data_IF_856759704337
#
_entry.id   IF_856759704337
#
_cell.length_a   1.000
_cell.length_b   1.000
_cell.length_c   1.000
_cell.angle_alpha   90.00
_cell.angle_beta   90.00
_cell.angle_gamma   90.00
#
_symmetry.space_group_name_H-M   'P 1'
#
loop_
_entity.id
_entity.type
_entity.pdbx_description
1 polymer ?
#
# COMPACT_ATOMS: atom_id res chain seq x y z
N UNK A 1 65.50 34.30 -5.05
CA UNK A 1 65.55 33.85 -3.73
C UNK A 1 64.26 33.37 -3.24
N UNK A 2 63.63 31.81 -3.71
CA UNK A 2 62.20 31.79 -3.37
C UNK A 2 62.21 31.05 -2.04
N UNK A 3 61.53 31.60 -0.66
CA UNK A 3 61.16 30.79 0.04
C UNK A 3 59.97 29.82 0.12
N UNK A 4 60.28 28.45 -0.07
CA UNK A 4 59.73 27.35 0.28
C UNK A 4 59.53 27.41 1.93
N UNK A 5 57.92 27.70 1.99
CA UNK A 5 57.34 27.38 3.43
C UNK A 5 57.86 26.21 3.68
N UNK A 6 58.19 25.56 4.44
CA UNK A 6 58.10 24.10 4.90
C UNK A 6 56.54 24.20 5.95
N UNK A 7 55.99 23.45 4.98
CA UNK A 7 54.38 22.86 6.15
C UNK A 7 54.88 21.95 6.65
N UNK A 8 54.68 21.91 8.10
CA UNK A 8 55.01 21.64 9.41
C UNK A 8 54.34 20.16 9.33
N UNK A 9 55.06 18.96 8.98
CA UNK A 9 54.79 17.98 9.18
C UNK A 9 53.29 17.21 10.01
N UNK A 10 54.15 17.59 10.64
CA UNK A 10 52.68 17.61 12.20
C UNK A 10 51.54 17.78 11.98
N UNK A 11 51.04 19.04 11.32
CA UNK A 11 49.68 19.37 11.14
C UNK A 11 49.05 18.62 10.06
N UNK A 12 49.67 17.98 9.11
CA UNK A 12 49.06 17.67 8.06
C UNK A 12 48.57 15.95 8.83
N UNK A 13 49.55 15.26 9.54
CA UNK A 13 49.30 14.09 10.13
C UNK A 13 48.24 14.20 11.32
N UNK A 14 48.06 15.64 12.30
CA UNK A 14 46.91 15.80 13.06
C UNK A 14 45.65 16.13 12.18
N UNK A 15 45.94 16.70 11.03
CA UNK A 15 44.30 17.17 10.09
C UNK A 15 43.58 15.75 9.74
N UNK A 16 44.81 14.63 9.37
CA UNK A 16 44.42 13.39 8.80
C UNK A 16 43.88 12.25 10.10
N UNK A 17 44.66 12.37 11.43
CA UNK A 17 43.97 11.65 11.96
C UNK A 17 43.30 12.31 12.93
N UNK A 18 42.24 13.47 13.12
CA UNK A 18 41.22 14.06 13.35
C UNK A 18 39.73 13.32 12.36
N UNK A 19 40.51 13.53 10.99
CA UNK A 19 39.55 13.48 9.42
C UNK A 19 39.07 11.80 9.97
N UNK A 20 40.33 10.54 10.32
CA UNK A 20 39.50 9.21 10.36
C UNK A 20 39.17 8.78 11.42
N UNK A 21 39.55 9.46 12.78
CA UNK A 21 38.66 10.00 13.76
C UNK A 21 36.86 9.81 13.94
N UNK A 22 36.93 11.44 12.83
CA UNK A 22 35.32 11.56 12.61
C UNK A 22 34.59 10.94 11.84
N UNK A 23 35.54 10.36 10.75
CA UNK A 23 34.94 9.37 10.05
C UNK A 23 34.63 8.19 10.46
N UNK A 24 35.31 7.30 11.73
CA UNK A 24 34.96 6.29 12.68
C UNK A 24 34.15 6.51 13.26
N UNK A 25 33.86 7.78 14.12
CA UNK A 25 32.74 8.53 15.22
C UNK A 25 31.16 8.63 13.98
N UNK A 26 31.44 9.04 13.17
CA UNK A 26 30.30 8.78 12.02
C UNK A 26 29.63 7.77 11.82
N UNK A 27 30.63 6.39 11.49
CA UNK A 27 30.37 5.17 11.38
C UNK A 27 29.69 4.35 12.36
N UNK A 28 30.30 5.17 13.47
CA UNK A 28 29.64 4.53 14.65
C UNK A 28 28.26 4.62 14.97
N UNK A 29 28.03 6.50 14.80
CA UNK A 29 26.98 7.02 14.75
C UNK A 29 26.04 6.78 13.89
N UNK A 30 25.62 6.60 12.94
CA UNK A 30 25.15 5.97 11.53
C UNK A 30 24.63 4.28 11.45
N UNK A 31 25.69 3.45 12.76
CA UNK A 31 25.21 2.16 12.78
C UNK A 31 24.93 2.06 14.03
N UNK A 32 24.32 3.05 14.47
CA UNK A 32 23.09 2.86 15.99
C UNK A 32 21.99 3.78 15.93
N UNK A 33 21.66 4.52 14.50
CA UNK A 33 20.01 4.87 14.34
C UNK A 33 19.34 4.09 13.98
N UNK A 34 19.13 3.16 15.59
CA UNK A 34 17.99 2.14 15.63
C UNK A 34 16.96 3.33 14.97
N UNK A 35 16.11 3.02 14.15
CA UNK A 35 14.94 3.56 13.57
C UNK A 35 14.02 4.12 15.10
N UNK A 36 14.03 5.11 15.15
CA UNK A 36 12.90 5.26 16.57
C UNK A 36 11.58 5.61 15.99
N UNK A 37 10.48 4.33 16.18
CA UNK A 37 9.46 4.26 15.87
C UNK A 37 8.83 5.51 15.60
N UNK A 38 8.06 5.92 14.63
CA UNK A 38 7.47 7.58 15.43
C UNK A 38 6.04 6.85 15.98
N UNK A 39 6.11 7.79 17.64
CA UNK A 39 5.22 7.76 17.94
C UNK A 39 3.38 8.05 17.74
N UNK A 40 3.53 8.45 16.12
CA UNK A 40 2.48 7.98 15.12
C UNK A 40 2.21 7.05 14.82
N UNK A 41 2.62 6.03 14.98
CA UNK A 41 1.99 4.45 14.44
C UNK A 41 1.21 4.15 15.79
N UNK A 42 1.28 4.38 16.98
CA UNK A 42 0.88 4.23 17.90
C UNK A 42 -0.57 4.92 18.00
N UNK A 43 -0.89 6.12 17.21
CA UNK A 43 -1.94 7.28 17.18
C UNK A 43 -3.06 6.25 16.17
N UNK A 44 -2.10 5.67 14.87
CA UNK A 44 -3.52 5.45 14.28
C UNK A 44 -3.81 3.81 14.85
N UNK A 45 -3.28 3.34 15.33
CA UNK A 45 -3.85 2.53 15.76
C UNK A 45 -5.00 2.35 16.97
N UNK A 46 -4.62 3.68 17.65
CA UNK A 46 -5.94 3.58 18.76
C UNK A 46 -7.00 4.41 18.13
N UNK A 47 -6.90 4.96 17.20
CA UNK A 47 -8.32 5.77 16.57
C UNK A 47 -9.11 4.66 15.57
N UNK A 48 -8.74 3.31 15.14
CA UNK A 48 -9.43 2.62 14.70
C UNK A 48 -10.67 1.88 16.05
N UNK A 49 -10.45 2.07 17.45
CA UNK A 49 -11.11 1.72 18.56
C UNK A 49 -12.02 1.91 19.36
N UNK A 50 -12.24 3.37 18.56
CA UNK A 50 -13.45 3.70 19.47
C UNK A 50 -14.73 3.50 17.94
N UNK A 51 -14.77 2.73 17.78
CA UNK A 51 -16.50 2.04 17.87
C UNK A 51 -16.81 1.50 18.84
N UNK A 52 -17.76 2.22 19.71
CA UNK A 52 -18.90 1.74 21.09
C UNK A 52 -19.42 -0.06 21.05
N UNK A 53 -18.44 -0.41 21.31
CA UNK A 53 -17.88 -1.69 22.16
C UNK A 53 -18.09 -1.40 23.63
N UNK A 54 -19.00 -1.22 24.39
CA UNK A 54 -19.29 -1.45 25.84
C UNK A 54 -18.33 -2.50 26.43
N UNK A 55 -17.82 -2.38 27.32
CA UNK A 55 -17.17 -3.33 28.40
C UNK A 55 -15.21 -3.81 27.93
N UNK A 56 -14.48 -3.72 28.41
CA UNK A 56 -13.68 -4.42 28.53
C UNK A 56 -12.56 -4.58 27.88
N UNK A 57 -11.68 -3.18 27.52
CA UNK A 57 -10.26 -2.88 26.86
C UNK A 57 -8.84 -3.45 28.25
N UNK A 58 -9.71 -4.53 28.47
CA UNK A 58 -8.39 -4.99 28.63
C UNK A 58 -7.55 -5.74 27.31
N UNK A 59 -6.39 -6.04 27.32
CA UNK A 59 -5.72 -6.94 25.86
C UNK A 59 -6.43 -8.26 26.92
N UNK A 60 -7.25 -8.99 25.61
CA UNK A 60 -7.50 -10.41 25.60
C UNK A 60 -6.10 -11.21 25.71
N UNK A 61 -5.65 -11.74 27.08
CA UNK A 61 -4.19 -12.57 26.80
C UNK A 61 -3.97 -13.30 25.80
N UNK A 62 -3.10 -13.51 25.30
CA UNK A 62 -3.11 -14.51 24.08
C UNK A 62 -3.28 -15.93 24.27
N UNK A 63 -4.07 -16.85 23.78
CA UNK A 63 -4.30 -18.21 23.94
C UNK A 63 -2.86 -18.93 24.57
N UNK A 64 -2.38 -19.79 25.39
CA UNK A 64 -1.60 -20.08 25.38
C UNK A 64 -1.43 -21.75 26.03
N UNK A 65 -0.66 -22.28 25.62
CA UNK A 65 -0.29 -23.83 26.16
C UNK A 65 -0.79 -23.79 27.53
N UNK A 66 -1.37 -24.83 28.37
CA UNK A 66 -0.73 -24.63 29.51
C UNK A 66 0.44 -25.81 30.23
N UNK A 67 1.43 -26.33 29.35
CA UNK A 67 2.52 -26.46 29.05
C UNK A 67 4.18 -26.30 29.35
N UNK A 68 3.99 -25.25 27.83
CA UNK A 68 5.20 -24.46 28.17
C UNK A 68 5.02 -23.07 27.81
N UNK A 69 3.73 -22.80 28.29
CA UNK A 69 3.15 -20.85 27.73
C UNK A 69 3.29 -20.35 26.23
N UNK A 70 3.73 -21.59 25.54
CA UNK A 70 3.79 -21.05 24.07
C UNK A 70 2.11 -20.01 23.53
N UNK A 71 2.12 -19.77 22.57
CA UNK A 71 1.00 -19.51 22.44
C UNK A 71 0.26 -20.62 21.29
N UNK A 72 -1.23 -20.98 21.88
CA UNK A 72 -2.19 -22.08 21.51
C UNK A 72 -2.08 -21.87 19.93
N UNK A 73 -1.51 -22.20 19.36
CA UNK A 73 -2.49 -21.92 18.02
C UNK A 73 -3.93 -21.99 17.03
N UNK A 74 -4.07 -23.40 17.82
CA UNK A 74 -5.86 -23.93 17.51
C UNK A 74 -6.18 -23.52 17.94
N UNK A 75 -6.29 -22.61 19.22
CA UNK A 75 -7.18 -21.95 19.85
C UNK A 75 -7.62 -20.65 19.44
N UNK A 76 -6.12 -20.00 19.00
CA UNK A 76 -6.41 -19.09 18.03
C UNK A 76 -7.22 -19.05 16.89
N UNK A 77 -6.89 -19.85 15.96
CA UNK A 77 -7.72 -20.29 14.99
C UNK A 77 -9.22 -20.75 15.42
N UNK A 78 -9.52 -21.74 16.07
CA UNK A 78 -10.95 -21.70 16.47
C UNK A 78 -11.51 -20.03 16.67
N UNK A 79 -11.00 -19.70 17.71
CA UNK A 79 -11.80 -18.32 18.13
C UNK A 79 -11.39 -16.99 16.98
N UNK A 80 -10.63 -17.22 16.42
CA UNK A 80 -10.73 -16.51 14.61
C UNK A 80 -11.90 -16.67 13.90
N UNK A 81 -12.16 -18.33 13.63
CA UNK A 81 -12.94 -18.24 12.99
C UNK A 81 -14.25 -18.40 13.73
N UNK A 82 -14.90 -18.40 14.54
CA UNK A 82 -16.09 -17.88 15.25
C UNK A 82 -16.10 -16.34 15.35
N UNK A 83 -14.93 -15.63 15.03
CA UNK A 83 -14.91 -14.14 15.04
C UNK A 83 -15.39 -13.66 13.42
N UNK A 84 -14.78 -14.68 12.50
CA UNK A 84 -15.35 -14.18 11.10
C UNK A 84 -16.88 -14.98 10.80
N UNK A 85 -17.13 -15.53 11.50
CA UNK A 85 -18.95 -15.79 11.11
C UNK A 85 -19.98 -14.93 12.32
N UNK A 86 -19.17 -14.59 13.35
CA UNK A 86 -20.07 -13.72 14.20
C UNK A 86 -20.24 -12.69 12.89
N UNK A 87 -18.70 -11.54 12.91
CA UNK A 87 -18.47 -10.57 12.20
C UNK A 87 -19.64 -10.46 10.76
N UNK A 88 -19.78 -11.41 10.44
CA UNK A 88 -20.37 -11.91 8.81
C UNK A 88 -21.78 -12.59 8.94
N UNK A 89 -22.50 -12.77 10.18
CA UNK A 89 -23.36 -13.31 10.61
C UNK A 89 -24.40 -12.44 9.54
N UNK A 90 -24.80 -11.45 9.70
CA UNK A 90 -25.94 -10.66 8.99
C UNK A 90 -25.18 -9.82 7.38
N UNK A 91 -24.54 -10.54 7.05
CA UNK A 91 -23.58 -10.23 5.54
C UNK A 91 -24.67 -10.79 4.31
N UNK A 92 -24.37 -9.45 3.72
CA UNK A 92 -25.24 -9.57 2.33
C UNK A 92 -24.06 -10.21 1.45
N UNK A 93 -24.43 -11.75 1.31
CA UNK A 93 -23.85 -12.36 0.50
C UNK A 93 -24.35 -12.40 -0.95
N UNK A 94 -25.24 -11.82 -1.75
CA UNK A 94 -25.79 -11.94 -2.73
C UNK A 94 -25.02 -11.37 -3.32
N UNK A 95 -24.88 -10.17 -3.46
CA UNK A 95 -23.72 -9.43 -4.11
C UNK A 95 -22.70 -9.87 -4.97
N UNK A 96 -22.15 -10.75 -3.54
CA UNK A 96 -20.99 -11.78 -4.07
C UNK A 96 -21.44 -13.31 -4.87
N UNK A 97 -22.60 -13.46 -5.29
CA UNK A 97 -22.62 -14.44 -5.90
C UNK A 97 -22.95 -16.07 -5.34
N UNK A 98 -22.64 -15.91 -3.51
CA UNK A 98 -22.62 -17.00 -3.38
C UNK A 98 -24.28 -17.01 -1.59
N UNK A 99 -23.92 -18.53 -1.48
CA UNK A 99 -25.42 -18.48 -0.33
C UNK A 99 -24.86 -18.19 1.01
N UNK A 100 -23.52 -19.03 0.90
CA UNK A 100 -23.05 -18.96 2.51
C UNK A 100 -21.73 -18.38 2.32
N UNK A 101 -21.33 -18.82 3.61
CA UNK A 101 -19.87 -17.81 3.94
C UNK A 101 -18.60 -19.07 3.01
N UNK A 102 -19.16 -20.08 4.09
CA UNK A 102 -18.02 -21.68 3.39
C UNK A 102 -17.78 -21.67 2.17
N UNK A 103 -18.74 -21.29 1.42
CA UNK A 103 -18.23 -21.26 -0.60
C UNK A 103 -17.43 -19.96 -0.51
N UNK A 104 -16.91 -19.61 0.19
CA UNK A 104 -15.51 -18.66 -0.20
C UNK A 104 -14.47 -18.34 0.99
N UNK A 105 -14.60 -19.85 1.52
CA UNK A 105 -13.48 -19.95 2.50
C UNK A 105 -13.09 -21.23 2.01
N UNK A 106 -11.19 -20.49 2.08
CA UNK A 106 -10.14 -21.97 1.24
C UNK A 106 -9.71 -23.03 2.39
N UNK A 107 -10.29 -22.60 3.66
CA UNK A 107 -10.37 -23.85 4.39
C UNK A 107 -11.68 -24.90 4.50
N UNK A 108 -12.54 -24.68 3.31
CA UNK A 108 -13.81 -25.13 3.48
C UNK A 108 -13.96 -25.80 1.60
N UNK A 109 -12.78 -25.42 1.61
CA UNK A 109 -12.78 -25.35 -0.12
C UNK A 109 -13.84 -25.14 -1.16
N UNK A 110 -13.96 -23.85 -0.67
CA UNK A 110 -14.93 -22.25 -1.02
C UNK A 110 -13.48 -21.64 -1.72
N UNK A 111 -14.13 -20.71 -2.57
CA UNK A 111 -13.59 -19.46 -3.31
C UNK A 111 -13.22 -18.07 -3.37
N UNK A 112 -12.53 -17.71 -2.04
CA UNK A 112 -12.64 -16.23 -2.04
C UNK A 112 -12.79 -15.64 -2.74
N UNK A 113 -13.47 -14.00 -2.95
CA UNK A 113 -13.34 -12.64 -3.67
C UNK A 113 -11.92 -12.42 -3.09
N UNK A 114 -10.99 -11.89 -4.38
CA UNK A 114 -9.94 -11.47 -4.82
C UNK A 114 -9.83 -10.25 -5.13
N UNK A 115 -9.03 -9.39 -4.82
CA UNK A 115 -9.07 -7.63 -5.22
C UNK A 115 -7.39 -6.93 -5.00
N UNK A 116 -7.03 -6.98 -6.51
CA UNK A 116 -5.40 -6.70 -6.63
C UNK A 116 -5.63 -4.94 -7.06
N UNK A 117 -4.85 -4.41 -5.89
CA UNK A 117 -4.43 -2.30 -6.35
C UNK A 117 -3.30 -2.34 -6.36
N UNK A 118 -3.24 -2.52 -7.84
CA UNK A 118 -1.69 -2.07 -8.64
C UNK A 118 -2.02 -0.39 -8.64
N UNK A 119 -1.06 0.01 -8.51
CA UNK A 119 -0.72 1.31 -8.29
C UNK A 119 0.87 2.05 -8.59
N UNK A 120 0.99 3.35 -8.09
CA UNK A 120 2.60 3.44 -8.25
C UNK A 120 2.67 4.38 -6.56
N UNK A 121 4.20 3.91 -5.98
CA UNK A 121 3.92 4.59 -4.57
C UNK A 121 3.56 6.14 -4.61
N UNK A 122 2.75 6.72 -2.97
CA UNK A 122 2.20 7.74 -2.96
C UNK A 122 1.17 8.07 -4.29
N UNK A 123 0.32 7.50 -4.41
CA UNK A 123 -1.17 7.38 -5.28
C UNK A 123 -1.79 7.60 -5.07
N UNK A 124 -2.31 6.93 -3.63
CA UNK A 124 -3.50 7.46 -2.39
C UNK A 124 -3.59 5.66 -1.80
N UNK A 125 -3.20 4.95 -2.45
CA UNK A 125 -3.23 3.07 -2.72
C UNK A 125 -3.50 2.69 -0.97
N UNK A 126 -2.68 3.19 -0.45
CA UNK A 126 -3.01 3.10 1.28
C UNK A 126 -4.00 3.24 1.58
N UNK A 127 -4.99 4.63 1.12
CA UNK A 127 -6.10 4.71 1.49
C UNK A 127 -6.93 3.66 0.84
N UNK A 128 -7.07 3.66 -0.15
CA UNK A 128 -7.91 3.05 -0.99
C UNK A 128 -7.87 1.02 -0.36
N UNK A 129 -6.80 0.68 -0.01
CA UNK A 129 -6.71 -0.47 0.57
C UNK A 129 -7.16 -0.11 2.24
N UNK A 130 -7.39 0.56 2.93
CA UNK A 130 -7.85 0.25 4.42
C UNK A 130 -9.47 0.60 3.94
N UNK A 131 -10.04 1.41 2.52
CA UNK A 131 -11.20 0.90 2.61
C UNK A 131 -11.45 -0.23 2.43
N UNK A 132 -10.97 -0.88 1.58
CA UNK A 132 -11.24 -2.55 1.81
C UNK A 132 -10.77 -3.43 3.23
N UNK A 133 -9.87 -3.12 3.93
CA UNK A 133 -9.32 -3.35 5.11
C UNK A 133 -10.29 -3.59 6.37
N UNK A 134 -11.23 -1.93 6.11
CA UNK A 134 -12.56 -1.97 6.97
C UNK A 134 -13.70 -3.14 6.71
N UNK A 135 -14.03 -3.87 5.65
CA UNK A 135 -14.64 -5.26 5.16
C UNK A 135 -14.70 -5.87 6.83
N UNK A 136 -15.61 -6.34 7.03
CA UNK A 136 -15.74 -7.71 7.87
C UNK A 136 -14.52 -8.91 7.26
N UNK A 137 -14.00 -9.76 7.92
CA UNK A 137 -13.44 -10.98 6.75
C UNK A 137 -12.85 -10.68 5.85
N UNK A 138 -11.98 -9.58 5.69
CA UNK A 138 -11.02 -9.41 4.52
C UNK A 138 -9.58 -9.06 5.21
N UNK A 139 -8.99 -10.36 4.76
CA UNK A 139 -7.28 -10.84 4.28
C UNK A 139 -6.77 -9.60 4.04
N UNK A 140 -5.97 -8.20 4.28
CA UNK A 140 -5.39 -8.06 3.91
C UNK A 140 -3.64 -8.08 3.76
N UNK A 141 -3.22 -7.89 2.53
CA UNK A 141 -1.83 -8.17 2.08
C UNK A 141 -1.35 -6.95 1.74
N UNK A 142 -0.65 -6.37 2.75
CA UNK A 142 -0.04 -4.59 2.52
C UNK A 142 1.04 -4.95 1.95
N UNK A 143 1.64 -4.39 0.88
CA UNK A 143 2.73 -4.63 0.06
C UNK A 143 3.75 -5.70 0.10
N UNK A 144 3.13 -6.68 -0.41
CA UNK A 144 3.96 -7.98 0.02
C UNK A 144 5.18 -7.83 -0.96
N UNK A 145 5.21 -6.80 -2.05
CA UNK A 145 6.43 -7.14 -2.69
C UNK A 145 8.08 -6.34 -2.23
N UNK A 146 7.51 -5.47 -1.01
CA UNK A 146 8.31 -4.63 -0.53
C UNK A 146 10.44 -5.01 -0.05
N UNK A 147 10.17 -6.29 -0.28
CA UNK A 147 11.74 -7.30 -0.13
C UNK A 147 12.00 -6.96 -1.53
N UNK A 148 11.74 -6.76 -2.42
CA UNK A 148 12.46 -5.90 -3.82
C UNK A 148 13.00 -4.80 -3.93
N UNK A 149 12.84 -3.89 -2.82
CA UNK A 149 13.02 -2.43 -2.24
C UNK A 149 12.16 -1.71 -3.54
N UNK A 150 13.83 -0.68 -3.62
CA UNK A 150 12.71 0.91 -4.62
C UNK A 150 12.50 0.22 -5.88
N UNK A 151 12.22 -0.79 -6.62
CA UNK A 151 12.43 -1.13 -7.93
C UNK A 151 10.82 -1.39 -8.39
N UNK A 152 10.88 -1.01 -9.93
CA UNK A 152 9.73 -1.23 -10.27
C UNK A 152 9.18 -2.79 -11.15
N UNK A 153 8.64 -3.39 -10.76
CA UNK A 153 8.53 -4.86 -11.60
C UNK A 153 8.20 -4.65 -12.89
N UNK A 154 8.57 -4.31 -13.76
CA UNK A 154 8.41 -4.41 -15.20
C UNK A 154 8.31 -5.58 -15.84
N UNK A 155 8.96 -6.76 -15.36
CA UNK A 155 9.74 -7.69 -16.16
C UNK A 155 10.77 -8.49 -15.89
N UNK A 156 11.15 -9.48 -16.36
CA UNK A 156 12.23 -10.56 -15.67
C UNK A 156 13.13 -9.20 -15.18
N UNK A 157 14.06 -9.83 -13.96
CA UNK A 157 14.79 -11.19 -13.72
C UNK A 157 13.31 -11.29 -12.63
N UNK A 158 13.01 -9.99 -12.09
CA UNK A 158 11.99 -10.08 -11.22
C UNK A 158 10.58 -10.22 -11.24
N UNK A 159 9.86 -10.43 -11.84
CA UNK A 159 8.28 -10.46 -12.78
C UNK A 159 8.27 -11.57 -12.47
N UNK A 160 8.48 -13.09 -12.35
CA UNK A 160 8.45 -14.44 -12.28
C UNK A 160 8.23 -14.77 -10.77
N UNK A 161 9.25 -14.32 -9.78
CA UNK A 161 9.28 -14.35 -8.60
C UNK A 161 8.03 -13.91 -7.89
N UNK A 162 7.91 -11.97 -8.36
CA UNK A 162 6.65 -11.47 -7.80
C UNK A 162 5.38 -12.32 -8.60
N UNK A 163 5.41 -12.78 -9.30
CA UNK A 163 3.98 -12.94 -9.78
C UNK A 163 3.83 -14.57 -9.11
N UNK A 164 4.53 -15.17 -9.04
CA UNK A 164 4.63 -16.46 -7.75
C UNK A 164 3.89 -15.77 -6.30
N UNK A 165 4.74 -14.80 -6.13
CA UNK A 165 4.78 -14.34 -4.79
C UNK A 165 2.57 -14.41 -4.72
N UNK A 166 2.58 -13.38 -5.24
CA UNK A 166 1.46 -12.84 -5.40
C UNK A 166 0.18 -14.10 -5.46
N UNK A 167 0.28 -15.13 -6.48
CA UNK A 167 -0.52 -15.96 -6.75
C UNK A 167 -0.36 -16.85 -5.23
N UNK A 168 0.96 -17.29 -4.64
CA UNK A 168 0.87 -17.82 -3.49
C UNK A 168 -0.03 -17.43 -2.18
N UNK A 169 0.47 -16.18 -2.32
CA UNK A 169 -0.38 -15.42 -1.33
C UNK A 169 -2.27 -15.30 -1.15
N UNK A 170 -2.56 -15.74 -2.76
CA UNK A 170 -4.01 -15.56 -2.69
C UNK A 170 -4.14 -16.96 -2.79
N UNK A 171 -3.84 -18.13 -2.63
CA UNK A 171 -3.56 -19.23 -2.23
C UNK A 171 -3.37 -19.81 -0.64
N UNK A 172 -2.90 -18.69 0.33
CA UNK A 172 -2.68 -18.70 1.52
C UNK A 172 -1.78 -19.82 1.41
N UNK A 173 -0.23 -19.73 0.76
CA UNK A 173 0.66 -20.78 0.66
C UNK A 173 1.67 -20.12 0.96
N UNK A 174 2.47 -20.12 2.08
CA UNK A 174 3.58 -19.27 2.47
C UNK A 174 4.58 -20.10 2.52
N UNK A 175 5.03 -21.29 2.74
CA UNK A 175 5.81 -21.71 2.50
C UNK A 175 7.29 -21.65 1.62
N UNK A 176 7.35 -20.78 0.97
CA UNK A 176 8.28 -21.14 -0.27
C UNK A 176 8.79 -19.74 -0.36
N UNK A 177 8.49 -18.72 1.09
CA UNK A 177 8.79 -17.02 1.34
C UNK A 177 9.35 -16.52 2.03
N UNK A 178 10.83 -17.03 1.89
CA UNK A 178 11.77 -16.80 3.14
C UNK A 178 12.70 -15.32 3.13
N UNK A 179 12.65 -14.64 1.66
CA UNK A 179 12.72 -13.40 1.43
C UNK A 179 11.83 -12.58 2.10
N UNK A 180 10.64 -12.86 2.10
CA UNK A 180 9.49 -11.81 2.47
C UNK A 180 9.44 -12.40 4.30
N UNK A 181 9.51 -12.85 4.56
CA UNK A 181 9.60 -13.58 5.83
C UNK A 181 10.65 -12.43 7.16
N UNK A 182 11.87 -12.88 6.30
CA UNK A 182 13.00 -12.73 6.64
C UNK A 182 13.52 -10.81 6.67
N UNK A 183 12.60 -10.12 5.15
CA UNK A 183 12.41 -8.59 5.47
C UNK A 183 11.44 -8.10 6.19
N UNK A 184 10.43 -8.80 6.48
CA UNK A 184 9.32 -8.82 7.89
C UNK A 184 9.76 -8.49 9.19
N UNK A 185 10.99 -8.89 9.44
CA UNK A 185 11.68 -9.50 10.60
C UNK A 185 12.28 -8.03 11.54
N UNK A 186 12.59 -7.66 10.61
CA UNK A 186 12.98 -5.82 11.04
C UNK A 186 12.47 -5.01 10.09
N UNK A 187 11.34 -5.31 9.37
CA UNK A 187 10.17 -4.40 8.99
C UNK A 187 8.66 -4.75 9.50
N UNK A 188 8.20 -4.06 10.82
CA UNK A 188 7.06 -4.57 11.34
C UNK A 188 6.01 -4.10 10.39
N UNK A 189 5.93 -3.19 9.81
CA UNK A 189 5.24 -2.51 9.06
C UNK A 189 4.80 -3.46 7.95
N UNK A 190 4.84 -4.28 6.95
CA UNK A 190 4.80 -5.42 6.44
C UNK A 190 3.69 -6.33 6.86
N UNK A 191 3.28 -6.49 8.68
CA UNK A 191 2.70 -7.29 9.13
C UNK A 191 1.43 -6.33 9.74
N UNK A 192 1.81 -4.60 9.63
CA UNK A 192 1.16 -3.80 11.13
C UNK A 192 -0.16 -3.35 10.53
N UNK A 193 -0.50 -3.67 9.09
CA UNK A 193 -1.85 -2.69 8.31
C UNK A 193 -2.73 -3.94 8.12
N UNK A 194 -2.36 -5.22 8.26
CA UNK A 194 -3.36 -6.40 8.60
C UNK A 194 -3.78 -6.52 10.25
N UNK A 195 -4.90 -5.75 10.77
CA UNK A 195 -5.18 -5.56 12.14
C UNK A 195 -5.66 -7.27 12.95
N UNK A 196 -5.74 -8.32 11.35
CA UNK A 196 -6.53 -9.62 11.94
C UNK A 196 -5.26 -10.42 12.36
N UNK A 197 -4.40 -10.84 11.78
CA UNK A 197 -3.03 -11.69 12.38
C UNK A 197 -2.04 -10.67 13.13
N UNK A 198 -2.13 -9.08 13.20
CA UNK A 198 -1.21 -8.29 13.47
C UNK A 198 -1.83 -8.09 15.57
N UNK A 199 -2.82 -8.36 15.72
CA UNK A 199 -3.52 -8.25 16.80
C UNK A 199 -2.64 -9.43 17.95
N UNK A 200 -2.81 -10.62 17.19
CA UNK A 200 -2.08 -11.73 17.70
C UNK A 200 -0.30 -11.65 17.69
N UNK A 201 0.03 -10.97 16.66
CA UNK A 201 1.65 -10.83 16.44
C UNK A 201 2.37 -9.49 17.05
N UNK A 202 1.47 -8.76 17.35
CA UNK A 202 1.91 -7.33 18.20
C UNK A 202 2.82 -7.62 18.76
N UNK A 203 2.54 -8.85 20.09
CA UNK A 203 2.48 -9.38 21.35
C UNK A 203 3.70 -10.42 20.98
N UNK A 204 3.81 -11.53 20.17
CA UNK A 204 4.09 -12.62 19.86
C UNK A 204 4.45 -12.47 18.09
N UNK A 205 6.20 -11.89 18.05
CA UNK A 205 6.49 -11.53 16.85
C UNK A 205 6.41 -13.13 15.39
N UNK A 206 7.04 -14.38 16.36
CA UNK A 206 6.85 -15.26 15.63
C UNK A 206 6.37 -15.64 15.51
N UNK A 207 4.74 -15.26 15.35
CA UNK A 207 3.51 -16.27 14.92
C UNK A 207 3.35 -15.33 13.34
N UNK A 208 3.89 -14.27 13.32
CA UNK A 208 3.40 -13.67 11.49
C UNK A 208 4.72 -13.89 10.90
N UNK A 209 5.53 -14.69 11.23
CA UNK A 209 7.18 -15.33 11.20
C UNK A 209 6.89 -16.41 10.67
N UNK A 210 5.89 -17.28 11.25
CA UNK A 210 5.79 -18.62 10.94
C UNK A 210 4.75 -18.90 9.61
N UNK A 211 5.16 -19.32 8.52
CA UNK A 211 4.66 -19.56 7.26
C UNK A 211 3.26 -20.42 7.22
N UNK A 212 4.03 -21.38 8.41
CA UNK A 212 2.27 -22.58 8.56
C UNK A 212 0.95 -21.45 9.26
N UNK A 213 1.31 -21.24 10.45
CA UNK A 213 0.17 -20.20 10.97
C UNK A 213 -0.17 -19.27 10.18
N UNK A 214 0.74 -18.83 9.10
CA UNK A 214 -0.05 -17.45 8.37
C UNK A 214 -0.96 -18.48 7.40
N UNK A 215 -0.52 -19.57 6.59
CA UNK A 215 -1.04 -19.95 5.75
C UNK A 215 -2.13 -20.45 6.26
N UNK A 216 -2.47 -21.37 7.54
CA UNK A 216 -3.99 -21.75 8.13
C UNK A 216 -4.83 -20.71 8.52
N UNK A 217 -4.01 -19.60 8.94
CA UNK A 217 -4.97 -18.24 9.23
C UNK A 217 -4.94 -17.44 7.82
N UNK A 218 -4.49 -17.46 7.41
CA UNK A 218 -5.22 -16.72 5.89
C UNK A 218 -6.73 -17.85 5.54
N UNK A 219 -6.15 -18.87 5.70
CA UNK A 219 -7.57 -19.81 5.07
C UNK A 219 -9.09 -19.30 5.34
N UNK A 220 -8.89 -18.89 6.81
CA UNK A 220 -10.20 -18.54 7.44
C UNK A 220 -11.13 -17.27 6.73
N UNK A 221 -10.58 -16.61 5.92
CA UNK A 221 -11.05 -15.07 5.15
C UNK A 221 -11.76 -15.55 4.05
N UNK A 222 -12.95 -15.23 3.79
CA UNK A 222 -13.64 -14.69 3.10
C UNK A 222 -13.30 -14.38 1.59
N UNK A 223 -12.37 -12.80 2.39
CA UNK A 223 -12.38 -11.70 0.98
C UNK A 223 -10.40 -11.51 1.65
N UNK A 224 -10.05 -11.33 0.12
CA UNK A 224 -8.72 -11.13 0.56
C UNK A 224 -8.12 -10.03 -0.30
N UNK A 225 -7.41 -8.79 -0.08
CA UNK A 225 -7.18 -7.62 -0.49
C UNK A 225 -5.53 -7.85 -1.06
N UNK A 226 -5.38 -7.11 -2.02
CA UNK A 226 -3.73 -6.70 -2.37
C UNK A 226 -3.31 -5.62 -2.62
N UNK A 227 -2.50 -4.65 -1.95
CA UNK A 227 -2.10 -3.55 -2.53
C UNK A 227 -0.63 -3.77 -2.70
N UNK A 228 -0.21 -3.13 -3.95
CA UNK A 228 0.81 -3.58 -5.02
C UNK A 228 1.40 -2.32 -5.53
N UNK A 229 2.51 -1.52 -4.99
CA UNK A 229 3.24 -0.28 -5.54
C UNK A 229 4.33 -0.76 -6.52
N UNK A 230 4.77 -1.71 -6.57
CA UNK A 230 5.73 -2.02 -7.56
C UNK A 230 5.38 -2.94 -8.51
N UNK A 231 4.69 -3.68 -8.85
CA UNK A 231 4.42 -4.40 -9.58
C UNK A 231 3.10 -3.86 -10.61
N UNK A 232 3.53 -4.02 -12.26
CA UNK A 232 3.18 -3.50 -13.51
C UNK A 232 1.97 -4.08 -13.69
N UNK A 233 0.74 -3.30 -14.36
CA UNK A 233 -0.38 -3.48 -14.58
C UNK A 233 -0.30 -4.76 -15.65
N UNK A 234 0.88 -4.41 -16.73
CA UNK A 234 1.04 -5.46 -17.88
C UNK A 234 1.02 -7.25 -17.20
N UNK A 235 1.57 -7.21 -16.23
CA UNK A 235 2.02 -8.66 -15.78
C UNK A 235 0.46 -9.31 -15.38
N UNK A 236 -0.13 -8.57 -15.12
CA UNK A 236 -1.53 -8.82 -14.23
C UNK A 236 -2.50 -9.63 -15.02
N UNK A 237 -2.31 -9.68 -16.16
CA UNK A 237 -2.63 -10.66 -17.12
C UNK A 237 -2.64 -12.02 -16.89
N UNK A 238 -1.23 -12.72 -16.87
CA UNK A 238 -0.84 -14.06 -16.18
C UNK A 238 -1.96 -14.21 -14.56
N UNK A 239 -2.53 -13.55 -13.98
CA UNK A 239 -3.39 -13.40 -12.41
C UNK A 239 -5.00 -13.71 -13.18
N UNK A 240 -5.31 -13.21 -14.07
CA UNK A 240 -6.33 -12.99 -14.60
C UNK A 240 -6.97 -14.34 -15.17
N UNK A 241 -5.84 -14.70 -16.13
CA UNK A 241 -5.57 -16.12 -16.74
C UNK A 241 -5.98 -17.04 -15.63
N UNK A 242 -5.39 -17.08 -14.18
CA UNK A 242 -6.23 -18.23 -13.77
C UNK A 242 -7.38 -17.59 -12.86
N UNK A 243 -8.25 -18.50 -13.83
CA UNK A 243 -9.90 -18.67 -13.38
C UNK A 243 -9.99 -19.03 -11.71
N UNK A 244 -9.08 -19.71 -11.38
CA UNK A 244 -9.39 -19.96 -9.99
C UNK A 244 -9.25 -19.18 -9.05
N UNK A 245 -7.89 -17.57 -9.00
CA UNK A 245 -7.82 -16.75 -8.33
C UNK A 245 -9.29 -16.25 -8.48
N UNK A 246 -10.40 -15.81 -8.84
CA UNK A 246 -11.41 -15.58 -8.68
C UNK A 246 -11.06 -13.32 -8.53
N UNK A 247 -9.98 -13.04 -9.31
CA UNK A 247 -9.32 -12.07 -8.81
C UNK A 247 -10.18 -11.20 -9.43
N UNK A 248 -10.28 -9.95 -8.84
CA UNK A 248 -10.83 -8.44 -9.25
C UNK A 248 -9.38 -7.04 -9.48
N UNK A 249 -9.09 -6.70 -10.44
CA UNK A 249 -7.50 -5.70 -10.53
C UNK A 249 -8.80 -4.32 -10.47
N UNK A 250 -7.90 -3.59 -9.28
CA UNK A 250 -7.92 -2.13 -9.60
C UNK A 250 -6.98 -1.17 -9.75
N UNK A 251 -6.36 -0.66 -11.13
CA UNK A 251 -5.34 0.56 -11.36
C UNK A 251 -5.76 1.41 -10.83
N UNK A 252 -4.99 2.03 -9.95
CA UNK A 252 -5.02 3.44 -9.01
C UNK A 252 -4.07 4.39 -9.78
N UNK A 253 -4.86 5.63 -10.34
CA UNK A 253 -3.31 6.57 -11.16
C UNK A 253 -3.90 7.84 -10.19
N UNK A 254 -2.93 8.57 -10.41
CA UNK A 254 -2.76 10.34 -9.91
C UNK A 254 -2.05 10.58 -10.62
N UNK A 255 -2.44 11.95 -10.74
CA UNK A 255 -1.43 13.05 -11.45
C UNK A 255 0.35 13.16 -10.78
N UNK A 256 1.12 13.13 -11.70
CA UNK A 256 2.33 12.89 -11.93
C UNK A 256 2.69 14.44 -10.96
N UNK A 257 1.92 15.55 -11.40
CA UNK A 257 2.58 15.98 -10.21
C UNK A 257 2.49 16.29 -9.05
N UNK A 258 1.30 16.08 -8.45
CA UNK A 258 0.84 15.73 -7.03
C UNK A 258 1.72 14.31 -6.48
N UNK A 259 2.30 13.22 -7.39
CA UNK A 259 3.38 12.11 -7.15
C UNK A 259 4.16 12.63 -6.76
N UNK A 260 4.56 13.41 -7.90
CA UNK A 260 6.31 13.75 -7.40
C UNK A 260 6.18 14.91 -6.20
N UNK A 261 5.16 16.02 -6.01
CA UNK A 261 5.14 17.16 -4.80
C UNK A 261 5.34 15.58 -3.98
N UNK A 262 4.47 14.73 -3.78
CA UNK A 262 4.53 14.09 -2.20
C UNK A 262 5.92 13.03 -2.05
N UNK A 263 6.72 12.77 -2.95
CA UNK A 263 7.93 12.25 -2.72
C UNK A 263 9.13 13.18 -2.65
N UNK A 264 9.11 14.29 -3.13
CA UNK A 264 10.24 15.61 -3.09
C UNK A 264 10.57 15.72 -1.53
N UNK A 265 10.15 14.81 -0.11
CA UNK A 265 10.76 15.14 1.04
C UNK A 265 11.01 13.50 1.57
N UNK A 266 11.05 12.81 0.52
CA UNK A 266 11.30 11.18 1.12
C UNK A 266 12.96 10.76 0.45
N UNK A 267 13.80 10.92 1.69
CA UNK A 267 15.48 10.09 1.28
C UNK A 267 15.51 9.08 0.43
N UNK A 268 14.33 8.08 0.69
CA UNK A 268 14.22 6.65 0.55
C UNK A 268 13.79 6.70 -1.47
N UNK A 269 12.95 7.95 -1.29
CA UNK A 269 12.71 7.72 -2.84
C UNK A 269 13.84 8.82 -3.81
N UNK A 270 14.22 9.86 -3.23
CA UNK A 270 15.06 10.51 -3.93
C UNK A 270 16.10 9.84 -4.54
N UNK A 271 16.70 8.83 -3.77
CA UNK A 271 17.94 7.78 -4.03
C UNK A 271 17.16 6.68 -5.19
N UNK A 272 16.23 7.10 -5.34
CA UNK A 272 15.63 5.46 -6.05
C UNK A 272 15.04 5.98 -7.51
N UNK A 273 15.62 5.72 -8.61
CA UNK A 273 15.55 6.13 -9.84
C UNK A 273 14.15 5.88 -10.41
N UNK A 274 13.54 5.10 -10.24
CA UNK A 274 12.11 4.21 -10.14
C UNK A 274 10.74 4.88 -9.00
N UNK A 275 11.99 5.56 -8.15
CA UNK A 275 10.72 6.67 -7.56
C UNK A 275 10.91 8.06 -7.79
N UNK A 276 12.06 8.60 -8.20
CA UNK A 276 12.43 9.81 -8.35
C UNK A 276 12.40 10.40 -9.83
N UNK A 277 12.26 9.43 -10.98
CA UNK A 277 12.48 9.89 -12.05
C UNK A 277 11.42 10.60 -12.53
N UNK A 278 10.94 11.75 -13.00
CA UNK A 278 9.76 11.98 -13.78
C UNK A 278 9.16 10.92 -15.60
N UNK A 279 10.83 11.04 -16.08
CA UNK A 279 10.16 10.09 -17.40
C UNK A 279 10.33 8.37 -17.10
N UNK A 280 10.68 8.00 -15.94
CA UNK A 280 10.39 6.44 -16.01
C UNK A 280 9.04 6.31 -15.15
N UNK A 281 8.46 7.44 -14.11
CA UNK A 281 7.09 7.32 -13.42
C UNK A 281 6.28 7.28 -14.81
N UNK A 282 6.52 8.82 -15.96
CA UNK A 282 5.72 8.76 -16.67
C UNK A 282 5.55 7.73 -17.92
N UNK A 283 7.03 7.10 -18.23
CA UNK A 283 6.56 5.89 -19.04
C UNK A 283 5.54 4.96 -18.56
N UNK A 284 5.56 4.65 -17.18
CA UNK A 284 5.18 3.56 -16.47
C UNK A 284 3.52 4.18 -16.58
N UNK A 285 3.16 4.93 -16.63
CA UNK A 285 1.94 5.78 -16.58
C UNK A 285 1.53 5.31 -18.04
N UNK A 286 1.74 5.56 -19.09
CA UNK A 286 1.91 5.42 -20.43
C UNK A 286 1.90 3.86 -20.91
N UNK A 287 2.77 3.07 -19.94
CA UNK A 287 2.55 1.32 -20.04
C UNK A 287 1.05 1.10 -19.89
N UNK A 288 0.84 1.43 -18.06
CA UNK A 288 -0.42 1.16 -17.66
C UNK A 288 -1.47 1.31 -18.56
N UNK A 289 -1.59 2.67 -19.12
CA UNK A 289 -2.66 3.01 -19.62
C UNK A 289 -3.33 1.92 -21.31
N UNK A 290 -2.00 1.36 -21.74
CA UNK A 290 -2.00 0.59 -22.86
C UNK A 290 -2.43 -0.87 -22.20
N UNK A 291 -1.84 -1.35 -21.23
CA UNK A 291 -2.12 -2.37 -20.27
C UNK A 291 -3.96 -2.24 -20.34
N UNK A 292 -4.14 -1.33 -19.42
CA UNK A 292 -5.15 -1.21 -19.01
C UNK A 292 -6.48 -1.53 -20.52
N UNK A 293 -6.40 -1.03 -21.74
CA UNK A 293 -7.08 -1.07 -22.35
C UNK A 293 -6.88 -2.26 -22.54
N UNK A 294 -6.05 -2.47 -23.01
CA UNK A 294 -6.17 -4.49 -23.51
C UNK A 294 -7.05 -4.95 -22.34
N UNK A 295 -6.51 -5.19 -20.49
CA UNK A 295 -7.29 -5.80 -19.98
C UNK A 295 -8.65 -5.40 -19.55
N UNK A 296 -8.83 -4.33 -20.23
CA UNK A 296 -10.42 -4.19 -19.61
C UNK A 296 -11.32 -4.86 -21.22
N UNK A 297 -10.53 -5.24 -22.25
CA UNK A 297 -11.66 -5.41 -23.52
C UNK A 297 -11.73 -7.33 -23.22
N UNK A 298 -9.88 -7.56 -22.74
CA UNK A 298 -9.66 -8.72 -22.55
C UNK A 298 -10.64 -9.69 -21.20
N UNK A 299 -11.10 -9.08 -20.11
CA UNK A 299 -11.38 -9.31 -19.29
C UNK A 299 -12.86 -8.60 -18.51
N UNK A 300 -13.78 -8.48 -19.48
CA UNK A 300 -14.84 -7.25 -18.95
C UNK A 300 -15.14 -7.74 -17.32
N UNK A 301 -15.50 -6.45 -16.95
CA UNK A 301 -16.04 -6.14 -15.60
C UNK A 301 -14.93 -7.20 -14.67
N UNK A 302 -13.62 -7.57 -14.65
CA UNK A 302 -12.85 -7.98 -13.81
C UNK A 302 -11.77 -6.87 -13.78
N UNK A 303 -11.94 -6.09 -14.38
CA UNK A 303 -10.40 -4.59 -14.18
C UNK A 303 -11.44 -3.46 -13.51
N UNK A 304 -10.69 -2.27 -12.89
CA UNK A 304 -11.62 -1.48 -13.10
C UNK A 304 -10.07 0.01 -12.72
N UNK A 305 -10.22 0.63 -13.42
CA UNK A 305 -9.68 1.98 -13.56
C UNK A 305 -10.22 3.44 -12.38
N UNK A 306 -9.77 3.31 -11.71
CA UNK A 306 -9.46 4.31 -10.75
C UNK A 306 -8.72 5.61 -10.87
N UNK A 307 -8.99 6.71 -10.80
CA UNK A 307 -8.49 8.08 -10.41
C UNK A 307 -8.03 8.23 -9.06
N UNK A 308 -7.03 8.99 -8.41
CA UNK A 308 -7.24 8.99 -6.69
C UNK A 308 -8.22 10.74 -6.55
N UNK A 309 -8.00 11.61 -7.80
CA UNK A 309 -8.52 12.44 -7.99
C UNK A 309 -10.35 12.40 -7.60
N UNK A 310 -10.35 11.61 -8.32
CA UNK A 310 -11.73 11.12 -8.29
C UNK A 310 -12.79 10.60 -6.84
N UNK A 311 -12.06 9.64 -6.62
CA UNK A 311 -12.01 8.82 -5.32
C UNK A 311 -11.66 9.97 -3.96
N UNK A 312 -10.91 10.85 -4.27
CA UNK A 312 -10.66 12.21 -3.05
C UNK A 312 -11.76 13.31 -3.38
N UNK A 313 -12.40 13.56 -4.21
CA UNK A 313 -13.83 14.69 -4.68
C UNK A 313 -14.64 13.77 -4.14
N UNK A 314 -15.27 12.63 -4.20
CA UNK A 314 -16.55 11.99 -4.61
C UNK A 314 -16.04 10.62 -3.68
N UNK A 315 -15.72 10.57 -2.54
CA UNK A 315 -15.66 8.95 -1.72
C UNK A 315 -16.38 8.58 -1.68
N UNK A 316 -17.44 8.96 -1.23
CA UNK A 316 -18.88 8.01 -0.68
C UNK A 316 -19.11 7.33 -1.93
N UNK A 317 -19.21 8.30 -2.88
CA UNK A 317 -20.36 7.90 -4.50
C UNK A 317 -18.97 6.68 -5.07
N UNK A 318 -17.43 6.74 -4.49
CA UNK A 318 -16.59 6.62 -5.37
C UNK A 318 -16.17 5.21 -4.83
N UNK A 319 -16.58 5.02 -3.62
CA UNK A 319 -16.05 3.80 -2.53
C UNK A 319 -17.22 2.45 -3.02
N UNK A 320 -18.60 2.91 -2.80
CA UNK A 320 -19.87 2.35 -2.93
C UNK A 320 -19.66 1.50 -4.49
N UNK A 321 -19.47 2.55 -5.71
CA UNK A 321 -19.21 1.77 -6.89
C UNK A 321 -17.60 0.85 -6.63
N UNK A 322 -16.94 1.12 -6.43
CA UNK A 322 -16.04 0.31 -5.82
C UNK A 322 -16.46 -0.98 -5.47
N UNK A 323 -17.16 -1.22 -4.70
CA UNK A 323 -17.40 -2.49 -3.41
C UNK A 323 -18.08 -3.22 -4.58
N UNK A 324 -19.18 -2.29 -5.40
CA UNK A 324 -19.94 -3.25 -6.22
C UNK A 324 -19.00 -4.01 -7.47
N UNK A 325 -18.28 -3.11 -7.85
CA UNK A 325 -17.19 -3.78 -8.65
C UNK A 325 -16.62 -4.87 -8.48
N UNK A 326 -16.03 -5.22 -7.11
CA UNK A 326 -15.13 -6.24 -6.35
C UNK A 326 -16.21 -7.15 -6.12
N UNK A 327 -17.51 -7.10 -5.74
CA UNK A 327 -18.96 -7.95 -5.22
C UNK A 327 -18.91 -7.89 -4.00
N UNK A 328 -18.53 -6.79 -3.26
CA UNK A 328 -19.01 -6.77 -1.99
C UNK A 328 -19.43 -5.72 -1.14
N UNK A 329 -20.51 -6.25 -0.68
CA UNK A 329 -22.20 -5.46 -0.43
C UNK A 329 -20.95 -4.83 1.30
N UNK A 330 -21.79 -3.45 0.76
CA UNK A 330 -21.23 -2.73 2.18
C UNK A 330 -21.93 -2.77 3.54
N UNK A 331 -21.04 -2.38 4.78
CA UNK A 331 -21.76 -2.64 6.10
C UNK A 331 -21.39 -1.81 7.04
N UNK A 332 -22.12 -1.24 8.37
CA UNK A 332 -21.97 -0.49 9.33
C UNK A 332 -20.27 -0.33 9.34
N UNK A 333 -19.44 -1.52 9.62
CA UNK A 333 -17.92 -0.88 9.35
C UNK A 333 -17.43 -0.37 8.67
N UNK A 334 -17.66 -0.24 7.20
CA UNK A 334 -17.14 0.08 5.82
C UNK A 334 -17.83 1.55 5.81
N UNK A 335 -19.09 2.00 6.42
CA UNK A 335 -20.02 3.64 6.43
C UNK A 335 -19.40 4.05 7.58
N UNK A 336 -18.97 3.77 8.57
CA UNK A 336 -18.34 4.29 9.76
C UNK A 336 -16.69 4.63 9.59
N UNK A 337 -16.16 3.56 8.73
CA UNK A 337 -14.92 3.42 8.45
C UNK A 337 -14.72 5.29 7.15
N UNK A 338 -15.75 5.02 6.28
CA UNK A 338 -15.68 6.14 5.55
C UNK A 338 -15.99 7.32 5.49
N UNK A 339 -16.72 7.49 6.82
CA UNK A 339 -17.22 8.44 7.97
C UNK A 339 -16.50 9.38 8.53
N UNK A 340 -15.86 8.44 9.35
CA UNK A 340 -14.64 8.84 10.37
C UNK A 340 -13.40 9.05 9.12
N UNK A 341 -13.33 8.86 8.10
CA UNK A 341 -11.85 9.22 7.48
C UNK A 341 -11.90 10.07 6.30
N UNK A 342 -13.06 10.58 6.38
CA UNK A 342 -13.63 12.03 5.06
C UNK A 342 -14.35 12.78 5.57
N UNK A 343 -14.32 12.87 7.35
CA UNK A 343 -14.88 13.76 8.12
C UNK A 343 -13.59 14.35 8.94
N UNK A 344 -12.92 13.73 9.69
CA UNK A 344 -11.96 13.84 10.93
C UNK A 344 -10.33 13.94 10.70
N UNK A 345 -9.96 15.07 10.84
CA UNK A 345 -8.49 15.10 10.08
C UNK A 345 -7.56 14.46 11.68
N UNK A 346 -6.61 13.91 10.79
CA UNK A 346 -5.41 13.16 11.78
C UNK A 346 -3.90 13.69 10.80
N UNK A 347 -3.23 14.03 11.32
CA UNK A 347 -1.20 13.99 11.17
C UNK A 347 -0.79 12.99 10.85
N UNK A 348 0.01 12.90 9.68
CA UNK A 348 0.96 11.78 9.27
C UNK A 348 1.20 11.70 8.19
N UNK A 349 2.75 11.26 7.23
CA UNK A 349 2.83 11.10 5.84
C UNK A 349 2.17 9.57 5.26
N UNK A 350 1.75 8.79 6.22
CA UNK A 350 1.28 8.25 5.61
C UNK A 350 -0.67 7.74 6.21
N UNK A 351 -0.76 8.96 6.98
CA UNK A 351 -2.09 9.12 7.26
C UNK A 351 -2.85 8.90 5.88
N UNK A 352 -4.52 8.20 6.75
CA UNK A 352 -5.34 8.12 5.86
C UNK A 352 -6.50 8.92 5.75
N UNK A 353 -6.82 9.88 6.94
CA UNK A 353 -7.05 10.87 7.53
C UNK A 353 -6.75 11.51 6.52
N UNK A 354 -7.59 12.81 6.45
CA UNK A 354 -7.37 14.04 5.15
C UNK A 354 -7.76 13.50 4.27
N UNK A 355 -8.72 12.86 3.40
CA UNK A 355 -9.25 12.78 2.14
C UNK A 355 -10.13 13.88 1.92
N UNK A 356 -9.81 15.10 2.44
CA UNK A 356 -10.42 16.29 2.06
C UNK A 356 -10.18 16.77 0.52
N UNK A 357 -11.24 17.26 -0.19
CA UNK A 357 -11.18 17.58 -1.27
C UNK A 357 -9.78 18.47 -1.88
N UNK A 358 -9.11 19.03 -0.88
CA UNK A 358 -7.91 19.46 -1.39
C UNK A 358 -6.40 19.00 -1.45
N UNK A 359 -6.42 17.93 -0.59
CA UNK A 359 -5.28 17.22 -0.82
C UNK A 359 -4.66 16.77 -2.07
N UNK A 360 -5.29 16.33 -3.37
CA UNK A 360 -4.93 15.67 -4.39
C UNK A 360 -4.35 17.25 -5.18
N UNK A 361 -4.70 18.28 -4.99
CA UNK A 361 -4.47 19.42 -5.84
C UNK A 361 -3.75 20.02 -5.01
N UNK A 362 -2.77 19.99 -3.56
CA UNK A 362 -1.83 20.62 -2.50
C UNK A 362 -0.68 20.86 -3.54
N UNK A 363 0.04 20.44 -3.99
CA UNK A 363 1.09 20.32 -5.12
C UNK A 363 0.74 21.61 -6.26
N UNK A 364 -0.58 22.22 -6.22
CA UNK A 364 -0.50 23.75 -7.22
C UNK A 364 0.05 24.73 -6.16
N UNK A 365 -0.08 24.68 -4.87
CA UNK A 365 -0.04 25.91 -4.10
C UNK A 365 1.61 25.30 -3.43
N UNK A 366 2.26 24.34 -3.92
CA UNK A 366 3.44 24.10 -3.05
C UNK A 366 4.60 23.70 -4.05
N UNK A 367 5.02 23.30 -5.27
CA UNK A 367 5.24 23.26 -6.35
C UNK A 367 5.73 25.24 -6.88
N UNK A 368 7.10 24.95 -7.48
CA UNK A 368 7.23 26.32 -8.21
C UNK A 368 6.94 26.03 -9.65
N UNK A 369 6.84 26.65 -10.28
CA UNK A 369 5.64 27.06 -11.78
C UNK A 369 7.03 26.02 -12.52
N UNK A 370 8.56 26.36 -12.44
CA UNK A 370 10.00 25.89 -13.14
C UNK A 370 9.54 24.19 -13.11
N UNK A 371 9.61 23.70 -12.25
CA UNK A 371 9.14 22.48 -11.69
C UNK A 371 7.89 21.68 -11.95
N UNK A 372 6.82 22.19 -12.02
CA UNK A 372 5.92 21.58 -12.67
C UNK A 372 5.44 21.85 -14.32
N UNK A 373 6.36 22.48 -14.75
CA UNK A 373 6.83 22.94 -16.19
C UNK A 373 7.83 21.58 -16.81
N UNK A 374 8.58 21.46 -15.58
CA UNK A 374 9.68 20.21 -16.20
C UNK A 374 9.21 19.06 -16.09
N UNK A 375 8.73 18.70 -15.05
CA UNK A 375 7.55 17.34 -14.83
C UNK A 375 6.44 17.16 -16.21
N UNK A 376 5.64 18.52 -16.32
CA UNK A 376 4.75 18.37 -17.54
C UNK A 376 5.31 18.03 -18.55
N UNK A 377 6.63 19.02 -19.03
CA UNK A 377 6.70 18.99 -20.47
C UNK A 377 7.29 17.26 -20.69
N UNK A 378 7.95 16.21 -19.67
CA UNK A 378 8.40 15.18 -19.52
C UNK A 378 7.15 14.37 -19.60
N UNK A 379 6.27 14.22 -18.89
CA UNK A 379 5.09 13.69 -18.29
C UNK A 379 3.91 14.38 -19.14
N UNK A 380 4.07 14.74 -20.65
CA UNK A 380 2.92 15.43 -21.57
C UNK A 380 1.98 14.54 -22.05
N UNK A 381 2.53 13.44 -22.56
CA UNK A 381 1.78 12.15 -23.20
C UNK A 381 1.29 11.26 -22.11
N UNK A 382 1.52 11.17 -20.86
CA UNK A 382 1.09 10.48 -19.94
C UNK A 382 0.14 11.12 -19.36
N UNK A 383 0.50 12.86 -19.08
CA UNK A 383 -1.26 13.26 -18.95
C UNK A 383 -2.08 13.46 -19.48
N UNK A 384 -2.01 13.70 -21.20
CA UNK A 384 -2.99 13.40 -21.80
C UNK A 384 -3.94 12.49 -21.86
N UNK A 385 -3.36 10.84 -22.16
CA UNK A 385 -3.79 9.71 -22.01
C UNK A 385 -5.07 9.58 -20.92
N UNK A 386 -4.06 10.09 -19.75
CA UNK A 386 -5.05 9.85 -17.80
C UNK A 386 -5.69 11.09 -17.58
N UNK A 387 -6.01 12.51 -18.76
CA UNK A 387 -6.57 13.67 -18.67
C UNK A 387 -6.26 14.39 -17.43
N UNK A 388 -5.06 14.54 -17.39
CA UNK A 388 -4.54 16.10 -16.72
C UNK A 388 -4.19 17.16 -17.53
N UNK A 389 -4.71 18.48 -17.47
CA UNK A 389 -4.36 19.33 -17.79
C UNK A 389 -3.39 20.21 -17.66
N UNK A 390 -2.24 20.65 -18.03
CA UNK A 390 -1.09 21.63 -18.01
C UNK A 390 -1.21 23.08 -17.31
N UNK A 391 -0.99 23.39 -16.56
CA UNK A 391 -1.24 24.98 -15.99
C UNK A 391 -0.01 25.63 -17.10
N UNK A 392 -0.05 26.81 -17.71
CA UNK A 392 0.79 27.68 -18.73
C UNK A 392 1.76 28.49 -18.15
N UNK A 393 1.31 29.08 -16.95
CA UNK A 393 2.24 29.58 -16.26
C UNK A 393 2.23 29.87 -14.56
N UNK A 394 2.83 30.36 -14.12
CA UNK A 394 2.62 30.67 -12.53
C UNK A 394 1.12 31.22 -12.20
N UNK A 395 0.55 31.93 -12.86
CA UNK A 395 -0.48 32.68 -12.53
C UNK A 395 -1.25 31.87 -12.60
N UNK A 396 -1.38 31.02 -13.96
CA UNK A 396 -2.24 29.85 -14.37
C UNK A 396 -2.16 28.56 -13.40
N UNK A 397 -1.30 28.34 -12.88
CA UNK A 397 -1.50 27.27 -11.60
C UNK A 397 -1.62 27.92 -10.10
N UNK A 398 -1.64 28.60 -9.97
CA UNK A 398 -1.90 29.47 -8.61
C UNK A 398 -3.90 30.06 -8.69
N UNK A 399 -4.24 30.19 -9.99
CA UNK A 399 -5.90 30.44 -10.20
C UNK A 399 -6.87 29.35 -9.58
N UNK A 400 -7.66 29.87 -9.13
CA UNK A 400 -8.71 29.08 -8.47
C UNK A 400 -9.27 28.69 -10.03
N UNK A 401 -9.39 28.91 -11.11
CA UNK A 401 -9.96 28.61 -11.93
C UNK A 401 -9.44 27.49 -12.95
N UNK A 402 -7.99 27.38 -12.48
CA UNK A 402 -7.60 26.30 -13.13
C UNK A 402 -7.89 24.97 -12.15
N UNK A 403 -8.51 24.02 -13.65
CA UNK A 403 -8.90 22.92 -13.14
C UNK A 403 -7.85 21.63 -13.90
N UNK A 404 -7.42 21.09 -12.73
CA UNK A 404 -5.81 20.02 -13.94
C UNK A 404 -6.81 18.65 -14.12
N UNK A 405 -7.93 18.53 -13.96
CA UNK A 405 -8.84 17.52 -14.23
C UNK A 405 -9.49 17.49 -15.59
N UNK A 406 -9.28 16.79 -16.54
CA UNK A 406 -9.56 16.83 -17.75
C UNK A 406 -10.51 15.12 -17.31
N UNK A 407 -11.99 15.01 -18.31
CA UNK A 407 -12.39 13.53 -18.78
C UNK A 407 -10.88 12.56 -19.58
N UNK A 408 -10.91 11.30 -19.22
CA UNK A 408 -10.37 10.39 -19.91
C UNK A 408 -11.24 9.37 -20.23
N UNK A 409 -10.78 8.62 -21.21
CA UNK A 409 -11.70 7.35 -21.60
C UNK A 409 -10.41 6.45 -22.22
N UNK A 410 -9.61 5.21 -21.19
CA UNK A 410 -9.53 3.91 -21.65
C UNK A 410 -9.79 2.76 -22.88
N UNK A 411 -9.35 3.03 -23.67
CA UNK A 411 -9.74 2.24 -25.02
C UNK A 411 -10.72 0.98 -24.39
N UNK A 412 -11.67 0.64 -24.80
CA UNK A 412 -12.66 -1.09 -24.20
C UNK A 412 -12.33 -2.41 -25.46
#
# INVERSE_FOLDING_TARGET
>A
MLRLRRLNFYSIFFAFGVSVLIILAASRYIGNTNYRQSSESRRNTRNYLKIEDGENNSPQPLPTNPDDGSPNIEKILEKSRSKVKFDLTNYNFYTSGVQKLEDLLLESGGRPIRSLIVSAWRSGSTFLGEILNAMPGNFYHYEPLMHFDKVQIRSPPYSEKALSTIKSMFNCNFNDMDEYFEYGKVHAVQYSHNSRPWDHCKYEKELCLDPDFTSKYCKLFPFHSMKVVRFRLRLVQELLDDKQLNLNVVLLIRDPRGVMQSRQHHDWCLRAPDCWRPELVCADMISDYLAAGRLLKQYPGRVMVLRYEDLALNPNNTAHKLLNFLKLSPTPSFEEFLHSHTTVEVGGAFSTFRVSREVPFRWKNILNFSYVEEIQMVCKYAMDLWGYRMAHNASHLASKEFNPLDQFKVPQ
#
